data_IF_689377190728
#
_entry.id   IF_689377190728
#
_cell.length_a   1.000
_cell.length_b   1.000
_cell.length_c   1.000
_cell.angle_alpha   90.00
_cell.angle_beta   90.00
_cell.angle_gamma   90.00
#
_symmetry.space_group_name_H-M   'P 1'
#
loop_
_entity.id
_entity.type
_entity.pdbx_description
1 polymer ?
#
# COMPACT_ATOMS: atom_id res chain seq x y z
N UNK A 1 -15.71 -24.76 -6.71
CA UNK A 1 -16.21 -23.58 -7.80
C UNK A 1 -15.85 -22.12 -7.45
N UNK A 2 -14.36 -21.92 -8.24
CA UNK A 2 -14.07 -20.46 -7.74
C UNK A 2 -13.97 -19.85 -9.27
N UNK A 3 -14.47 -18.88 -9.43
CA UNK A 3 -14.65 -18.05 -10.37
C UNK A 3 -14.63 -16.38 -9.98
N UNK A 4 -13.41 -16.45 -10.13
CA UNK A 4 -12.75 -14.87 -9.72
C UNK A 4 -11.78 -14.16 -10.15
N UNK A 5 -11.50 -15.08 -11.55
CA UNK A 5 -10.48 -14.77 -12.30
C UNK A 5 -11.20 -14.05 -13.69
N UNK A 6 -11.06 -12.34 -13.67
CA UNK A 6 -12.11 -12.35 -15.06
C UNK A 6 -11.32 -12.57 -16.05
N UNK A 7 -11.75 -12.94 -17.66
CA UNK A 7 -11.31 -12.69 -18.81
C UNK A 7 -10.50 -11.80 -19.36
N UNK A 8 -9.29 -12.04 -20.02
CA UNK A 8 -8.55 -11.15 -20.70
C UNK A 8 -9.32 -10.11 -21.56
N UNK A 9 -9.83 -8.51 -20.95
CA UNK A 9 -10.49 -7.48 -21.37
C UNK A 9 -11.63 -7.63 -20.78
N UNK A 10 -12.07 -8.42 -19.61
CA UNK A 10 -13.25 -8.30 -18.76
C UNK A 10 -12.71 -7.26 -17.49
N UNK A 11 -13.45 -6.17 -17.24
CA UNK A 11 -13.72 -5.02 -15.80
C UNK A 11 -14.50 -5.63 -15.09
N UNK A 12 -14.13 -6.64 -14.20
CA UNK A 12 -15.09 -6.57 -13.35
C UNK A 12 -15.39 -5.14 -11.86
N UNK A 13 -16.34 -4.79 -12.52
CA UNK A 13 -16.48 -3.58 -11.38
C UNK A 13 -16.52 -4.01 -9.89
N UNK A 14 -16.51 -3.78 -9.03
CA UNK A 14 -16.49 -4.46 -7.89
C UNK A 14 -17.34 -3.34 -7.26
N UNK A 15 -18.44 -3.38 -6.76
CA UNK A 15 -19.03 -2.49 -5.92
C UNK A 15 -20.15 -1.01 -6.51
N UNK A 16 -20.83 -1.82 -7.65
CA UNK A 16 -21.74 -1.58 -7.85
C UNK A 16 -22.57 -0.44 -7.50
N UNK A 17 -21.98 0.71 -7.71
CA UNK A 17 -22.09 2.25 -6.91
C UNK A 17 -22.22 3.03 -5.32
N UNK A 18 -21.68 1.84 -4.68
CA UNK A 18 -21.63 1.26 -3.18
C UNK A 18 -20.78 2.68 -2.29
N UNK A 19 -20.28 2.97 -2.96
CA UNK A 19 -19.47 4.53 -2.57
C UNK A 19 -19.98 5.44 -3.28
N UNK A 20 -21.04 5.50 -4.13
CA UNK A 20 -21.56 6.60 -4.43
C UNK A 20 -22.37 7.71 -3.59
N UNK A 21 -22.13 8.89 -3.77
CA UNK A 21 -23.14 9.71 -3.36
C UNK A 21 -24.28 9.05 -2.63
N UNK A 22 -25.23 8.92 -3.50
CA UNK A 22 -26.55 8.64 -3.66
C UNK A 22 -26.61 7.47 -2.38
N UNK A 23 -25.89 6.27 -2.62
CA UNK A 23 -26.04 5.33 -1.94
C UNK A 23 -25.36 5.53 -0.51
N UNK A 24 -24.51 6.22 -0.29
CA UNK A 24 -24.19 6.70 1.43
C UNK A 24 -25.51 7.57 1.98
N UNK A 25 -25.84 8.56 1.05
CA UNK A 25 -27.04 9.07 1.43
C UNK A 25 -28.54 8.33 1.69
N UNK A 26 -28.86 6.91 1.11
CA UNK A 26 -29.30 6.37 1.62
C UNK A 26 -29.25 5.50 2.78
N UNK A 27 -28.21 4.63 3.10
CA UNK A 27 -27.86 4.32 4.35
C UNK A 27 -27.83 5.35 5.65
N UNK A 28 -27.09 6.56 5.03
CA UNK A 28 -27.15 7.30 6.17
C UNK A 28 -28.87 7.40 6.72
N UNK A 29 -29.92 7.87 5.75
CA UNK A 29 -31.19 8.36 6.38
C UNK A 29 -31.69 6.75 7.08
N UNK A 30 -31.19 5.69 6.24
CA UNK A 30 -31.95 4.27 6.78
C UNK A 30 -30.57 3.88 8.47
N UNK A 31 -29.93 4.59 9.11
CA UNK A 31 -29.24 4.56 10.51
C UNK A 31 -28.31 3.35 9.99
N UNK A 32 -28.29 2.69 8.70
CA UNK A 32 -27.46 1.32 8.39
C UNK A 32 -26.16 1.79 7.84
N UNK A 33 -25.15 2.80 8.14
CA UNK A 33 -23.98 3.09 7.30
C UNK A 33 -23.09 2.73 7.73
N UNK A 34 -22.89 2.05 9.08
CA UNK A 34 -21.72 1.19 9.59
C UNK A 34 -21.88 -0.21 8.91
N UNK A 35 -23.40 -0.43 8.12
CA UNK A 35 -23.14 -1.76 7.51
C UNK A 35 -22.29 -1.87 6.60
N UNK A 36 -21.30 -1.94 6.15
CA UNK A 36 -20.15 -2.29 5.33
C UNK A 36 -20.75 -3.76 4.89
N UNK A 37 -21.16 -4.09 3.55
CA UNK A 37 -21.53 -5.47 3.67
C UNK A 37 -19.92 -5.99 2.99
N UNK A 38 -19.34 -6.73 4.05
CA UNK A 38 -18.34 -7.50 4.13
C UNK A 38 -18.34 -8.54 3.20
N UNK A 39 -18.22 -8.16 1.51
CA UNK A 39 -18.38 -9.16 0.18
C UNK A 39 -17.30 -10.37 0.71
N UNK A 40 -16.42 -10.30 1.90
CA UNK A 40 -15.60 -11.43 2.19
C UNK A 40 -16.40 -11.62 3.39
N UNK A 41 -16.88 -12.90 3.95
CA UNK A 41 -16.85 -13.89 4.87
C UNK A 41 -15.70 -14.33 5.26
N UNK A 42 -15.03 -12.88 6.34
CA UNK A 42 -14.12 -13.94 6.98
C UNK A 42 -14.36 -14.05 7.92
N UNK A 43 -13.62 -15.24 8.53
CA UNK A 43 -14.21 -16.36 9.31
C UNK A 43 -13.81 -15.63 10.57
N UNK A 44 -13.25 -14.33 10.90
CA UNK A 44 -12.42 -13.42 11.55
C UNK A 44 -13.71 -12.53 12.28
N UNK A 45 -13.90 -12.87 13.27
CA UNK A 45 -14.33 -11.92 14.53
C UNK A 45 -13.86 -10.53 14.02
N UNK A 46 -15.00 -9.84 14.27
CA UNK A 46 -15.08 -8.14 14.65
C UNK A 46 -13.86 -7.72 15.66
N UNK A 47 -13.58 -8.12 16.35
CA UNK A 47 -12.39 -7.95 17.57
C UNK A 47 -10.99 -8.13 17.26
N UNK A 48 -10.84 -9.53 15.98
CA UNK A 48 -9.40 -9.48 15.28
C UNK A 48 -9.88 -8.66 14.29
N UNK A 49 -10.32 -8.07 13.84
CA UNK A 49 -10.55 -7.31 12.46
C UNK A 49 -10.26 -6.11 12.71
N UNK A 50 -10.53 -5.53 13.97
CA UNK A 50 -10.01 -4.30 14.86
C UNK A 50 -8.40 -4.22 14.95
N UNK A 51 -8.12 -5.14 14.85
CA UNK A 51 -6.39 -5.43 15.20
C UNK A 51 -5.73 -5.00 13.57
N UNK A 52 -6.28 -4.98 12.66
CA UNK A 52 -5.57 -4.56 11.41
C UNK A 52 -4.72 -3.92 11.19
N UNK A 53 -3.77 -3.25 11.94
CA UNK A 53 -2.51 -3.03 11.96
C UNK A 53 -1.66 -3.61 12.52
N UNK A 54 -2.26 -5.04 13.53
CA UNK A 54 -1.26 -5.94 13.45
C UNK A 54 -0.95 -7.08 12.88
N UNK A 55 -2.08 -7.19 11.93
CA UNK A 55 -2.09 -8.04 10.81
C UNK A 55 -1.05 -6.82 9.46
N UNK A 56 -1.21 -5.82 8.87
CA UNK A 56 -0.19 -5.36 8.42
C UNK A 56 0.95 -5.27 8.24
N UNK A 57 1.58 -5.35 10.06
CA UNK A 57 2.70 -5.52 10.21
C UNK A 57 3.32 -6.77 10.01
N UNK A 58 2.42 -7.66 10.87
CA UNK A 58 2.98 -9.12 10.23
C UNK A 58 2.89 -9.52 8.50
N UNK A 59 2.17 -8.74 8.10
CA UNK A 59 2.29 -9.03 6.56
C UNK A 59 3.56 -8.52 6.04
N UNK A 60 3.60 -7.55 6.20
CA UNK A 60 4.99 -6.30 5.83
C UNK A 60 6.42 -7.14 6.43
N UNK A 61 6.31 -6.86 7.56
CA UNK A 61 7.60 -7.34 7.91
C UNK A 61 7.78 -8.90 9.06
N UNK A 62 6.79 -9.87 7.99
CA UNK A 62 6.73 -11.43 8.90
C UNK A 62 7.11 -11.39 10.12
N UNK A 63 6.83 -9.95 11.21
CA UNK A 63 6.59 -10.39 12.83
C UNK A 63 5.55 -10.22 12.97
N UNK A 64 5.01 -11.16 13.98
CA UNK A 64 3.77 -10.85 15.11
C UNK A 64 3.89 -9.58 15.93
N UNK A 65 3.57 -8.66 16.40
CA UNK A 65 3.64 -7.17 17.33
C UNK A 65 2.85 -8.27 18.84
N UNK A 66 1.86 -8.95 18.47
CA UNK A 66 1.15 -9.52 19.76
C UNK A 66 2.01 -10.63 20.31
N UNK A 67 3.12 -11.15 19.79
CA UNK A 67 3.56 -12.19 20.49
C UNK A 67 5.18 -12.06 20.96
N UNK A 68 5.39 -12.33 22.21
CA UNK A 68 6.78 -12.06 22.74
C UNK A 68 8.01 -12.66 22.05
N UNK A 69 8.21 -11.93 21.84
CA UNK A 69 9.93 -12.94 20.76
C UNK A 69 10.85 -13.51 21.64
N UNK A 70 10.85 -13.74 23.20
CA UNK A 70 11.43 -14.03 23.79
C UNK A 70 10.69 -15.53 24.11
N UNK A 71 9.82 -15.47 25.22
CA UNK A 71 9.22 -16.59 25.35
C UNK A 71 7.61 -17.27 25.11
N UNK A 72 7.66 -16.53 23.75
CA UNK A 72 6.19 -16.53 22.83
C UNK A 72 4.98 -16.85 23.40
N UNK A 73 4.82 -15.60 24.64
CA UNK A 73 3.41 -15.57 25.14
C UNK A 73 3.23 -14.86 24.22
N UNK A 74 1.29 -14.29 24.44
CA UNK A 74 0.60 -13.40 24.22
C UNK A 74 0.88 -12.26 24.87
N UNK A 75 0.69 -11.34 23.91
CA UNK A 75 0.64 -9.72 24.44
C UNK A 75 -0.26 -9.00 24.34
N UNK A 76 -0.30 -7.47 25.70
CA UNK A 76 -1.52 -6.75 25.55
C UNK A 76 -1.03 -5.90 25.01
N UNK A 77 -1.81 -4.66 24.64
CA UNK A 77 -1.79 -3.32 24.31
C UNK A 77 -1.79 -2.71 25.37
N UNK A 78 -1.11 -1.95 26.15
CA UNK A 78 -1.35 -1.40 27.65
C UNK A 78 -1.35 0.15 27.20
N UNK A 79 -0.95 0.89 26.59
CA UNK A 79 -1.21 2.26 26.15
C UNK A 79 -0.94 2.60 24.98
N UNK A 80 -1.18 4.12 23.94
CA UNK A 80 -0.97 4.48 22.98
C UNK A 80 -0.27 5.70 23.50
N UNK A 81 1.01 5.84 23.19
CA UNK A 81 2.14 7.12 23.45
C UNK A 81 2.05 8.01 21.97
N UNK A 82 1.44 9.06 22.20
CA UNK A 82 1.58 9.71 20.79
C UNK A 82 2.50 11.43 21.39
N UNK A 83 2.83 11.38 22.42
CA UNK A 83 3.67 12.73 22.79
C UNK A 83 4.88 12.56 22.26
N UNK A 84 5.67 13.35 21.19
CA UNK A 84 6.92 13.11 20.74
C UNK A 84 7.69 13.16 21.96
N UNK A 85 7.74 14.08 23.08
CA UNK A 85 8.97 14.81 23.89
C UNK A 85 9.33 13.31 24.65
N UNK A 86 7.70 12.71 25.10
CA UNK A 86 7.79 11.59 25.86
C UNK A 86 8.26 10.72 25.02
N UNK A 87 7.76 10.36 23.72
CA UNK A 87 8.40 8.86 23.02
C UNK A 87 10.26 8.89 23.00
N UNK A 88 10.94 9.79 22.76
CA UNK A 88 12.11 10.65 22.37
C UNK A 88 12.79 10.63 23.73
N UNK A 89 12.10 10.94 24.61
CA UNK A 89 12.60 10.76 26.37
C UNK A 89 12.90 8.61 26.67
N UNK A 90 11.72 8.07 26.25
CA UNK A 90 11.69 6.61 26.22
C UNK A 90 12.76 5.79 25.18
N UNK A 91 12.69 6.26 24.42
CA UNK A 91 13.61 5.76 23.04
C UNK A 91 15.21 6.17 23.41
N UNK A 92 15.38 7.53 24.22
CA UNK A 92 17.08 7.76 24.38
C UNK A 92 17.44 6.79 25.56
N UNK A 93 16.38 6.75 26.39
CA UNK A 93 16.82 5.65 27.64
C UNK A 93 16.79 4.45 26.83
N UNK A 94 16.10 3.82 26.29
CA UNK A 94 16.15 2.47 25.44
C UNK A 94 17.92 2.26 24.50
N UNK A 95 18.63 3.45 24.20
CA UNK A 95 19.42 3.17 22.97
C UNK A 95 18.82 3.23 21.78
N UNK A 96 17.87 3.63 21.73
CA UNK A 96 17.05 3.08 19.86
C UNK A 96 16.45 4.89 19.67
N UNK A 97 16.53 5.52 20.25
CA UNK A 97 16.48 7.39 19.77
C UNK A 97 17.73 7.08 18.14
N UNK A 98 17.04 6.37 16.78
CA UNK A 98 17.68 6.38 15.91
C UNK A 98 17.28 7.96 14.98
N UNK A 99 18.11 8.92 14.77
CA UNK A 99 17.79 10.10 14.17
C UNK A 99 18.38 10.01 12.54
N UNK A 100 17.86 8.70 11.95
CA UNK A 100 18.72 8.34 11.15
C UNK A 100 16.88 8.66 9.64
N UNK A 101 17.14 9.65 9.21
CA UNK A 101 16.15 10.04 8.34
C UNK A 101 15.92 8.49 7.67
N UNK A 102 14.81 8.40 7.26
CA UNK A 102 14.29 6.97 6.19
C UNK A 102 14.58 7.61 5.09
N UNK A 103 15.42 8.48 4.52
CA UNK A 103 15.11 9.07 3.18
C UNK A 103 15.40 7.94 2.16
N UNK A 104 14.79 8.05 0.96
CA UNK A 104 15.35 7.15 0.07
C UNK A 104 16.06 7.07 -0.23
N UNK A 105 17.26 6.03 -0.70
CA UNK A 105 18.38 5.79 -0.83
C UNK A 105 18.55 6.72 -2.15
N UNK A 106 20.11 7.49 -1.71
CA UNK A 106 20.46 8.26 -3.27
C UNK A 106 20.53 7.85 -4.43
N UNK A 107 19.32 8.42 -5.20
CA UNK A 107 19.27 7.68 -6.54
C UNK A 107 21.18 7.51 -7.28
N UNK A 108 21.02 6.62 -7.65
CA UNK A 108 22.34 5.74 -8.51
C UNK A 108 22.25 6.68 -9.18
N UNK A 109 24.01 7.45 -9.79
CA UNK A 109 24.22 7.95 -11.15
C UNK A 109 23.48 7.16 -12.18
N UNK A 110 22.59 7.17 -13.08
CA UNK A 110 21.93 6.40 -13.60
C UNK A 110 22.81 7.26 -15.51
N UNK A 111 23.85 6.80 -15.98
CA UNK A 111 24.57 7.07 -17.34
C UNK A 111 23.77 6.97 -18.23
N UNK A 112 23.00 7.95 -18.45
CA UNK A 112 22.35 7.96 -20.13
C UNK A 112 22.88 8.48 -20.92
N UNK A 113 23.49 7.41 -21.77
CA UNK A 113 24.36 7.93 -22.74
C UNK A 113 23.72 8.44 -23.62
N UNK A 114 24.48 10.03 -23.99
CA UNK A 114 24.20 10.99 -24.49
C UNK A 114 23.74 10.48 -25.89
N UNK A 115 22.34 10.43 -26.42
CA UNK A 115 21.94 10.47 -27.97
C UNK A 115 22.91 11.20 -28.59
N UNK A 116 24.11 10.70 -29.31
CA UNK A 116 24.49 11.14 -30.51
C UNK A 116 23.86 11.23 -31.83
N UNK A 117 23.06 12.13 -32.42
CA UNK A 117 22.78 11.63 -33.99
C UNK A 117 23.88 12.13 -34.95
N UNK A 118 24.01 11.12 -35.73
CA UNK A 118 25.19 11.07 -36.90
C UNK A 118 23.94 11.96 -37.90
N UNK A 119 24.17 13.15 -37.42
CA UNK A 119 23.53 14.08 -38.73
C UNK A 119 23.84 13.92 -40.54
N UNK A 120 25.40 12.77 -40.50
CA UNK A 120 25.70 12.81 -41.67
C UNK A 120 24.88 11.84 -42.87
N UNK A 121 24.59 13.32 -43.66
CA UNK A 121 23.67 12.50 -45.15
C UNK A 121 23.86 11.66 -45.64
N UNK A 122 24.16 10.63 -44.94
CA UNK A 122 25.01 9.41 -45.83
C UNK A 122 23.73 8.13 -45.44
N UNK A 123 22.91 8.40 -44.01
CA UNK A 123 21.53 7.54 -43.86
C UNK A 123 20.59 8.09 -44.50
N UNK A 124 20.38 9.31 -45.46
CA UNK A 124 18.99 9.78 -45.74
C UNK A 124 19.49 9.24 -47.34
N UNK A 125 18.32 8.35 -47.17
CA UNK A 125 18.12 7.58 -48.96
C UNK A 125 18.44 8.30 -49.93
N UNK A 126 19.02 8.62 -50.75
CA UNK A 126 18.89 9.35 -51.94
C UNK A 126 17.29 9.52 -52.27
N UNK A 127 17.15 11.08 -52.27
CA UNK A 127 16.11 11.61 -52.74
C UNK A 127 16.23 11.39 -54.76
N UNK A 128 15.06 10.32 -54.51
CA UNK A 128 14.20 10.09 -56.02
C UNK A 128 13.74 8.79 -56.10
N UNK A 129 12.51 8.76 -55.88
CA UNK A 129 11.61 7.99 -55.59
C UNK A 129 10.30 8.12 -55.75
N UNK A 130 9.98 9.32 -55.45
CA UNK A 130 8.58 9.81 -55.59
C UNK A 130 8.17 10.78 -56.48
N UNK A 131 9.10 11.28 -57.89
CA UNK A 131 8.52 11.32 -59.17
C UNK A 131 8.29 10.51 -60.37
N UNK A 132 7.77 9.49 -60.59
CA UNK A 132 7.39 8.59 -61.46
C UNK A 132 5.53 8.57 -61.27
#
# INVERSE_FOLDING_TARGET
>A
MVTHIPTKGEQMVRYYGFYSNKSRGLRKKAGTDDEVPALIDSDISRKAFRKNWARLIRKIYNVDPLVCPNCSGSMKIISFIEDNEIIAKILRHLGLWETRNHDPPAPKAVHTPELTYDDSYSQLPPIDYWLQ
#
